data_IF_681224750804
#
_entry.id   IF_681224750804
#
_cell.length_a   1.000
_cell.length_b   1.000
_cell.length_c   1.000
_cell.angle_alpha   90.00
_cell.angle_beta   90.00
_cell.angle_gamma   90.00
#
_symmetry.space_group_name_H-M   'P 1'
#
loop_
_entity.id
_entity.type
_entity.pdbx_description
1 polymer ?
#
# COMPACT_ATOMS: atom_id res chain seq x y z
N UNK A 1 -6.44 -10.75 -10.77
CA UNK A 1 -6.31 -10.45 -9.29
C UNK A 1 -7.85 -9.37 -8.89
N UNK A 2 -8.43 -10.11 -8.07
CA UNK A 2 -9.18 -8.95 -7.22
C UNK A 2 -8.59 -8.68 -6.27
N UNK A 3 -8.97 -7.14 -6.20
CA UNK A 3 -8.78 -5.87 -4.72
C UNK A 3 -9.75 -5.21 -4.75
N UNK A 4 -9.40 -4.51 -3.65
CA UNK A 4 -10.16 -3.46 -3.15
C UNK A 4 -10.27 -2.11 -2.56
N UNK A 5 -10.52 -0.92 -3.47
CA UNK A 5 -10.03 0.26 -3.07
C UNK A 5 -11.47 1.40 -2.43
N UNK A 6 -11.02 1.79 -1.80
CA UNK A 6 -11.85 3.17 -1.06
C UNK A 6 -11.75 4.66 -1.33
N UNK A 7 -12.60 5.15 -2.39
CA UNK A 7 -12.22 6.64 -3.25
C UNK A 7 -13.33 7.09 -3.33
N UNK A 8 -12.97 8.64 -3.30
CA UNK A 8 -14.12 9.39 -3.24
C UNK A 8 -14.96 9.29 -4.30
N UNK A 9 -16.63 9.52 -4.39
CA UNK A 9 -16.82 9.16 -5.00
C UNK A 9 -16.95 9.89 -6.55
N UNK A 10 -16.55 10.51 -6.60
CA UNK A 10 -16.04 11.65 -7.80
C UNK A 10 -14.90 10.55 -8.87
N UNK A 11 -14.29 9.50 -8.20
CA UNK A 11 -13.67 8.70 -9.21
C UNK A 11 -14.29 7.69 -10.16
N UNK A 12 -15.21 7.48 -9.40
CA UNK A 12 -16.41 5.85 -9.50
C UNK A 12 -17.29 7.09 -10.84
N UNK A 13 -17.51 7.98 -10.71
CA UNK A 13 -17.93 9.14 -11.60
C UNK A 13 -17.10 9.33 -12.48
N UNK A 14 -16.06 9.32 -12.89
CA UNK A 14 -14.89 9.70 -13.77
C UNK A 14 -14.68 8.35 -14.60
N UNK A 15 -14.63 7.10 -13.83
CA UNK A 15 -14.49 5.57 -14.32
C UNK A 15 -15.94 5.30 -14.85
N UNK A 16 -17.32 5.50 -14.47
CA UNK A 16 -18.16 5.92 -15.36
C UNK A 16 -18.34 6.87 -17.03
N UNK A 17 -17.37 7.18 -17.23
CA UNK A 17 -17.63 8.57 -18.25
C UNK A 17 -16.34 7.14 -18.99
N UNK A 18 -16.31 6.23 -18.68
CA UNK A 18 -15.24 5.78 -19.57
C UNK A 18 -13.36 6.12 -19.44
N UNK A 19 -13.06 7.09 -18.39
CA UNK A 19 -11.75 7.79 -18.11
C UNK A 19 -10.86 7.07 -17.13
N UNK A 20 -10.22 6.85 -17.41
CA UNK A 20 -9.31 6.09 -15.93
C UNK A 20 -9.02 7.03 -14.87
N UNK A 21 -8.62 6.59 -13.82
CA UNK A 21 -8.00 7.72 -12.87
C UNK A 21 -7.00 7.39 -12.29
N UNK A 22 -6.09 8.23 -11.87
CA UNK A 22 -4.90 8.19 -11.69
C UNK A 22 -4.52 8.52 -10.45
N UNK A 23 -3.73 8.50 -9.68
CA UNK A 23 -3.43 9.22 -8.76
C UNK A 23 -2.70 10.25 -8.66
N UNK A 24 -2.97 11.69 -7.83
CA UNK A 24 -2.28 12.91 -7.86
C UNK A 24 -1.99 13.10 -6.58
N UNK A 25 -0.70 13.30 -5.69
CA UNK A 25 -0.31 13.59 -4.78
C UNK A 25 -0.35 14.64 -4.02
N UNK A 26 -0.56 15.59 -5.17
CA UNK A 26 -1.09 16.99 -4.43
C UNK A 26 -2.28 17.43 -4.04
N UNK A 27 -3.15 15.96 -4.31
CA UNK A 27 -4.49 16.29 -3.51
C UNK A 27 -4.27 15.08 -2.52
N UNK A 28 -3.07 14.82 -1.96
CA UNK A 28 -3.16 13.89 -0.71
C UNK A 28 -3.12 14.61 0.51
N UNK A 29 -3.44 14.21 1.71
CA UNK A 29 -3.06 15.19 2.69
C UNK A 29 -1.78 14.50 3.27
N UNK A 30 -1.02 13.95 2.49
CA UNK A 30 0.37 13.75 3.06
C UNK A 30 1.05 14.77 1.84
N UNK A 31 1.02 15.63 1.10
CA UNK A 31 1.74 16.71 0.01
C UNK A 31 2.91 17.19 1.00
N UNK A 32 2.62 17.88 2.15
CA UNK A 32 3.84 18.61 2.66
C UNK A 32 4.75 17.29 3.23
N UNK A 33 4.31 16.82 3.21
CA UNK A 33 5.13 15.38 3.86
C UNK A 33 6.66 14.78 3.59
N UNK A 34 7.70 15.30 3.42
CA UNK A 34 8.85 14.80 2.58
C UNK A 34 9.53 13.48 2.92
N UNK A 35 9.03 12.66 3.79
CA UNK A 35 9.17 11.45 4.16
C UNK A 35 8.88 10.58 3.79
N UNK A 36 7.14 10.96 3.33
CA UNK A 36 6.46 10.39 2.60
C UNK A 36 6.50 10.06 1.31
N UNK A 37 6.80 11.52 0.57
CA UNK A 37 7.73 11.49 -0.72
C UNK A 37 8.65 10.78 -1.05
N UNK A 38 9.36 10.08 -0.49
CA UNK A 38 10.66 9.42 -0.60
C UNK A 38 10.48 7.89 -0.38
N UNK A 39 9.24 7.50 0.19
CA UNK A 39 8.98 6.23 1.06
C UNK A 39 8.33 6.20 -0.80
N UNK A 40 6.88 6.84 -1.07
CA UNK A 40 6.17 6.47 -2.59
C UNK A 40 7.44 6.35 -3.89
N UNK A 41 8.11 7.43 -3.58
CA UNK A 41 9.13 7.76 -4.65
C UNK A 41 9.97 6.52 -4.64
N UNK A 42 10.05 5.79 -3.82
CA UNK A 42 11.12 4.23 -4.03
C UNK A 42 9.89 3.62 -4.38
N UNK A 43 8.80 3.37 -3.81
CA UNK A 43 7.77 1.85 -4.72
C UNK A 43 7.54 2.35 -5.96
N UNK A 44 7.25 3.72 -6.21
CA UNK A 44 7.15 3.89 -7.82
C UNK A 44 8.83 3.34 -8.65
N UNK A 45 9.82 3.32 -8.25
CA UNK A 45 10.91 2.65 -8.54
C UNK A 45 10.86 1.25 -8.34
N UNK A 46 10.15 0.47 -7.15
CA UNK A 46 10.04 -0.83 -7.76
C UNK A 46 8.97 -1.67 -8.31
N UNK A 47 8.11 -0.57 -8.36
CA UNK A 47 6.85 -1.06 -9.46
C UNK A 47 7.27 -0.97 -11.25
N UNK A 48 7.93 -0.19 -10.79
CA UNK A 48 8.77 0.16 -12.56
C UNK A 48 9.55 -1.21 -13.05
N UNK A 49 9.97 -1.76 -11.85
CA UNK A 49 11.07 -2.59 -12.11
C UNK A 49 10.51 -3.98 -12.12
N UNK A 50 9.25 -4.27 -11.47
CA UNK A 50 8.21 -5.81 -11.81
C UNK A 50 7.41 -5.23 -12.50
N UNK A 51 6.72 -4.23 -12.78
CA UNK A 51 5.53 -4.19 -13.59
C UNK A 51 5.56 -3.33 -14.62
N UNK A 52 6.78 -3.02 -14.56
CA UNK A 52 7.02 -1.86 -16.14
C UNK A 52 6.81 -0.57 -15.87
N UNK A 53 6.74 0.17 -16.66
CA UNK A 53 6.97 2.25 -16.38
C UNK A 53 5.94 2.40 -16.00
N UNK A 54 5.18 3.62 -15.46
CA UNK A 54 4.00 3.70 -15.78
C UNK A 54 3.19 4.57 -17.11
N UNK A 55 1.99 4.97 -17.02
CA UNK A 55 1.85 5.32 -18.38
C UNK A 55 2.23 6.78 -18.21
N UNK A 56 2.14 7.78 -19.44
CA UNK A 56 2.49 9.00 -19.53
C UNK A 56 1.31 9.89 -18.46
N UNK A 57 2.58 10.46 -17.43
CA UNK A 57 1.87 11.80 -16.55
C UNK A 57 1.61 10.91 -15.44
N UNK A 58 1.84 9.74 -14.91
CA UNK A 58 1.72 9.14 -13.54
C UNK A 58 2.81 8.99 -13.04
N UNK A 59 2.64 9.30 -11.96
CA UNK A 59 3.27 9.78 -10.73
C UNK A 59 3.45 8.48 -9.37
N UNK A 60 2.83 8.37 -9.67
CA UNK A 60 2.25 7.93 -8.11
C UNK A 60 1.20 6.87 -8.30
N UNK A 61 1.42 5.86 -7.47
CA UNK A 61 0.52 4.35 -7.37
C UNK A 61 -0.97 4.36 -6.75
N UNK A 62 -1.91 3.91 -7.37
CA UNK A 62 -3.21 3.59 -6.60
C UNK A 62 -2.81 2.38 -5.29
N UNK A 63 -2.92 2.49 -4.58
CA UNK A 63 -3.58 1.16 -3.64
C UNK A 63 -4.66 1.00 -2.98
N UNK A 64 -4.54 -0.52 -3.25
CA UNK A 64 -5.80 -1.27 -2.87
C UNK A 64 -5.52 -2.65 -1.94
N UNK A 65 -6.58 -2.83 -1.02
CA UNK A 65 -6.32 -3.46 -0.03
C UNK A 65 -6.75 -5.47 -1.08
N UNK A 66 -5.26 -6.02 -0.72
CA UNK A 66 -5.73 -7.78 -1.34
C UNK A 66 -6.07 -8.45 -0.27
N UNK A 67 -5.59 -8.32 0.88
CA UNK A 67 -5.85 -8.97 2.13
C UNK A 67 -5.92 -8.16 3.30
N UNK A 68 -6.96 -8.87 3.99
CA UNK A 68 -7.07 -8.04 5.45
C UNK A 68 -7.75 -8.82 6.80
N UNK A 69 -7.03 -9.20 7.71
CA UNK A 69 -6.99 -10.27 8.84
C UNK A 69 -6.40 -11.58 8.02
N UNK A 70 -5.67 -12.00 7.61
CA UNK A 70 -5.88 -13.32 6.70
C UNK A 70 -6.61 -13.66 5.80
N UNK A 71 -7.73 -12.55 5.13
CA UNK A 71 -8.50 -12.71 4.10
C UNK A 71 -8.51 -12.28 3.24
N UNK A 72 -8.50 -12.50 2.15
CA UNK A 72 -8.45 -12.38 0.69
C UNK A 72 -9.81 -12.21 0.30
N UNK A 73 -11.10 -11.23 1.12
CA UNK A 73 -12.47 -10.54 0.91
C UNK A 73 -12.62 -9.27 0.75
N UNK A 74 -13.82 -9.14 0.26
CA UNK A 74 -14.35 -7.62 0.08
C UNK A 74 -14.28 -6.92 1.45
N UNK A 75 -13.75 -5.87 1.87
CA UNK A 75 -13.71 -5.31 2.99
C UNK A 75 -15.62 -5.11 4.08
N UNK A 76 -15.21 -5.10 5.22
CA UNK A 76 -16.59 -4.80 5.79
C UNK A 76 -16.95 -3.81 6.11
N UNK A 77 -18.14 -2.48 5.03
CA UNK A 77 -17.55 -1.43 5.50
C UNK A 77 -18.44 -0.54 6.48
N UNK A 78 -18.70 -1.64 7.81
CA UNK A 78 -19.15 -0.96 8.66
C UNK A 78 -18.45 -1.19 9.81
N UNK A 79 -17.07 -1.47 9.34
CA UNK A 79 -16.32 -0.97 10.27
C UNK A 79 -15.47 -0.19 10.63
N UNK A 80 -15.24 0.17 11.99
CA UNK A 80 -14.73 1.08 12.58
C UNK A 80 -13.56 2.30 11.37
N UNK A 81 -12.75 1.48 10.90
CA UNK A 81 -12.26 2.03 10.35
C UNK A 81 -12.73 2.87 8.76
N UNK A 82 -13.50 2.49 8.46
CA UNK A 82 -14.71 2.67 7.42
C UNK A 82 -15.76 3.86 7.83
N UNK A 83 -15.76 4.72 8.86
CA UNK A 83 -16.73 5.36 9.52
C UNK A 83 -16.23 7.02 9.60
N UNK A 84 -14.93 7.19 9.53
CA UNK A 84 -14.25 8.27 9.41
C UNK A 84 -13.87 9.53 8.21
N UNK A 85 -14.96 8.76 7.32
CA UNK A 85 -14.92 9.80 5.85
C UNK A 85 -15.97 11.01 5.93
N UNK A 86 -16.18 11.99 5.98
CA UNK A 86 -16.51 12.94 6.81
C UNK A 86 -17.63 13.51 4.89
N UNK A 87 -17.15 13.15 4.06
CA UNK A 87 -17.46 13.25 2.25
C UNK A 87 -18.03 11.53 1.64
N UNK A 88 -18.94 11.82 0.80
CA UNK A 88 -19.31 10.67 0.08
C UNK A 88 -18.23 9.52 -0.24
N UNK A 89 -17.79 8.33 -0.16
CA UNK A 89 -16.94 7.68 -0.74
C UNK A 89 -17.83 6.18 -1.43
N UNK A 90 -16.07 5.87 -1.87
CA UNK A 90 -17.42 4.21 -2.50
C UNK A 90 -15.89 3.34 -2.49
N UNK A 91 -16.38 2.51 -2.17
CA UNK A 91 -15.01 0.60 -1.88
C UNK A 91 -15.54 0.52 -3.60
N UNK A 92 -14.90 0.14 -4.36
CA UNK A 92 -14.73 -0.25 -5.64
C UNK A 92 -13.73 -1.67 -5.42
N UNK A 93 -14.70 -2.69 -6.23
CA UNK A 93 -14.24 -3.97 -6.47
C UNK A 93 -13.33 -3.84 -7.94
N UNK A 94 -12.19 -3.73 -7.74
CA UNK A 94 -11.27 -4.22 -8.90
C UNK A 94 -10.68 -5.60 -9.18
N UNK A 95 -10.99 -5.90 -10.69
CA UNK A 95 -9.98 -6.91 -11.40
C UNK A 95 -9.26 -6.37 -12.11
N UNK A 96 -7.55 -6.49 -11.28
CA UNK A 96 -6.67 -5.85 -12.04
C UNK A 96 -5.92 -7.07 -12.34
N UNK A 97 -5.22 -7.24 -14.23
CA UNK A 97 -3.98 -8.12 -14.45
C UNK A 97 -3.36 -8.05 -13.31
N UNK A 98 -2.58 -9.62 -13.21
CA UNK A 98 -1.53 -9.96 -12.07
C UNK A 98 -0.37 -9.39 -12.33
N UNK A 99 0.14 -8.93 -14.15
CA UNK A 99 0.85 -8.58 -14.29
C UNK A 99 1.29 -6.89 -14.23
N UNK A 100 -0.20 -5.82 -13.55
CA UNK A 100 0.46 -4.65 -13.68
C UNK A 100 -0.38 -4.06 -12.46
N UNK A 101 -0.21 -5.55 -11.15
CA UNK A 101 -0.02 -5.47 -9.93
C UNK A 101 0.97 -5.34 -9.42
N UNK A 102 1.47 -4.93 -7.82
CA UNK A 102 2.45 -5.19 -7.31
C UNK A 102 1.80 -5.55 -5.91
N UNK A 103 2.12 -6.69 -5.06
CA UNK A 103 1.39 -7.15 -4.34
C UNK A 103 2.50 -6.56 -2.63
N UNK A 104 2.26 -5.68 -1.11
CA UNK A 104 3.52 -5.46 -0.79
C UNK A 104 2.08 -5.74 0.83
N UNK A 105 3.43 -6.43 2.05
CA UNK A 105 2.83 -6.31 2.98
C UNK A 105 2.54 -4.64 4.26
N UNK A 106 1.14 -4.92 4.44
CA UNK A 106 0.88 -3.47 5.13
C UNK A 106 1.85 -2.98 6.10
N UNK A 107 2.17 -4.10 7.19
CA UNK A 107 2.76 -3.50 8.19
C UNK A 107 4.51 -3.23 7.99
N UNK A 108 4.94 -4.04 7.11
CA UNK A 108 6.11 -3.76 6.49
C UNK A 108 6.43 -2.62 5.82
N UNK A 109 5.44 -2.25 5.44
CA UNK A 109 5.25 -0.56 4.76
C UNK A 109 5.17 0.54 5.31
N UNK A 110 5.02 0.27 6.69
CA UNK A 110 5.55 1.00 7.42
C UNK A 110 7.26 1.87 7.84
N UNK A 111 7.75 0.59 7.78
CA UNK A 111 9.19 0.75 7.98
C UNK A 111 9.92 1.41 6.75
N UNK A 112 9.31 1.42 5.69
CA UNK A 112 9.77 2.28 4.61
C UNK A 112 8.55 4.20 4.32
N UNK A 113 7.63 4.04 5.01
CA UNK A 113 7.16 5.13 5.30
C UNK A 113 7.58 6.26 6.43
N UNK A 114 8.53 5.19 7.24
CA UNK A 114 9.24 5.85 8.46
C UNK A 114 10.57 6.16 8.20
N UNK A 115 11.44 6.00 7.15
CA UNK A 115 13.02 5.78 6.77
C UNK A 115 13.21 4.73 7.91
N UNK A 116 12.54 3.30 8.12
CA UNK A 116 13.56 2.79 8.71
C UNK A 116 13.93 1.81 8.51
N UNK A 117 14.47 0.31 9.30
CA UNK A 117 15.26 -0.78 8.53
C UNK A 117 14.20 -1.80 9.11
N UNK A 118 13.70 -2.37 8.36
CA UNK A 118 12.70 -4.09 8.39
C UNK A 118 14.07 -4.87 8.99
N UNK A 119 14.15 -4.87 9.78
CA UNK A 119 14.66 -6.58 10.30
C UNK A 119 13.99 -7.81 10.43
N UNK A 120 12.80 -7.84 10.45
CA UNK A 120 12.06 -8.77 9.97
C UNK A 120 12.59 -10.39 11.26
N UNK A 121 12.66 -10.21 12.06
CA UNK A 121 13.14 -10.97 13.41
C UNK A 121 11.85 -11.93 13.46
N UNK A 122 12.28 -13.18 13.97
CA UNK A 122 10.75 -14.01 13.97
C UNK A 122 11.33 -14.20 15.52
N UNK A 123 12.02 -13.52 16.21
CA UNK A 123 12.09 -13.48 18.01
C UNK A 123 13.02 -12.49 18.23
N UNK A 124 13.36 -12.73 19.45
CA UNK A 124 13.95 -11.64 20.36
C UNK A 124 15.33 -11.73 20.44
N UNK A 125 15.85 -12.53 20.52
CA UNK A 125 17.41 -13.63 20.15
C UNK A 125 17.77 -13.06 19.04
N UNK A 126 16.99 -13.22 17.46
CA UNK A 126 17.13 -12.89 16.22
C UNK A 126 17.22 -10.79 16.68
N UNK A 127 16.54 -10.11 17.31
CA UNK A 127 16.16 -8.92 16.73
C UNK A 127 18.23 -8.26 18.04
N UNK A 128 17.89 -9.11 19.11
CA UNK A 128 19.08 -8.54 19.72
C UNK A 128 20.39 -8.55 18.89
N UNK A 129 20.56 -9.94 18.41
CA UNK A 129 21.53 -9.82 16.95
C UNK A 129 21.76 -8.90 16.15
N UNK A 130 20.66 -8.77 15.31
CA UNK A 130 20.11 -7.62 14.22
C UNK A 130 20.64 -6.19 15.03
N UNK A 131 20.45 -5.95 16.04
CA UNK A 131 20.30 -4.52 16.40
C UNK A 131 21.76 -4.73 16.95
N UNK A 132 22.51 -5.58 16.93
CA UNK A 132 23.82 -5.25 17.70
C UNK A 132 24.69 -4.96 16.54
N UNK A 133 24.73 -6.05 15.06
CA UNK A 133 25.02 -6.19 13.75
C UNK A 133 24.63 -4.75 13.39
N UNK A 134 23.27 -4.33 13.32
CA UNK A 134 23.05 -3.06 12.72
C UNK A 134 24.06 -1.75 13.14
N UNK A 135 24.33 -1.60 14.58
CA UNK A 135 24.88 -0.57 15.39
C UNK A 135 26.14 -0.87 14.89
N UNK A 136 26.98 -1.81 14.84
CA UNK A 136 28.74 -1.87 13.94
C UNK A 136 28.84 -1.33 13.10
N UNK A 137 27.67 -1.29 12.01
CA UNK A 137 27.95 -0.77 10.84
C UNK A 137 28.14 0.68 11.36
N UNK A 138 28.91 1.56 9.98
CA UNK A 138 29.06 2.65 9.49
C UNK A 138 27.87 3.62 9.30
N UNK A 139 27.82 4.59 9.52
CA UNK A 139 26.15 5.18 8.69
C UNK A 139 26.19 5.35 7.20
N UNK A 140 26.86 4.96 6.68
CA UNK A 140 26.94 4.61 5.12
C UNK A 140 26.23 3.43 4.95
N UNK A 141 26.92 2.58 5.91
CA UNK A 141 26.14 0.92 5.59
C UNK A 141 24.78 0.73 5.96
N UNK A 142 24.34 1.14 7.61
CA UNK A 142 23.54 1.86 7.89
C UNK A 142 22.11 2.02 6.73
N UNK A 143 22.67 2.97 6.52
CA UNK A 143 21.45 3.36 5.37
C UNK A 143 21.43 2.81 4.43
N UNK A 144 22.27 1.70 3.59
CA UNK A 144 22.74 1.21 2.67
C UNK A 144 21.78 -0.32 3.20
N UNK A 145 21.83 -0.65 4.54
CA UNK A 145 21.36 -1.92 4.78
C UNK A 145 19.68 -1.71 5.28
N UNK A 146 19.47 -0.34 5.71
CA UNK A 146 18.01 -0.03 5.71
C UNK A 146 17.18 -0.19 4.41
N UNK A 147 17.69 0.86 3.60
CA UNK A 147 17.47 0.78 1.93
C UNK A 147 17.42 -0.75 1.11
N UNK A 148 18.14 -1.77 1.53
CA UNK A 148 17.71 -3.07 0.96
C UNK A 148 16.87 -4.21 1.86
N UNK A 149 16.67 -3.35 2.93
CA UNK A 149 15.75 -4.14 3.86
C UNK A 149 14.48 -3.76 3.49
N UNK A 150 14.33 -2.85 2.69
CA UNK A 150 12.67 -2.07 2.36
C UNK A 150 12.15 -3.41 1.36
N UNK A 151 13.32 -4.08 0.52
CA UNK A 151 13.14 -5.31 -0.45
C UNK A 151 11.63 -6.31 0.38
N UNK A 152 12.31 -6.58 1.11
CA UNK A 152 11.44 -7.97 2.38
C UNK A 152 9.85 -7.00 2.41
N UNK A 153 9.30 -6.11 2.30
CA UNK A 153 7.32 -6.18 2.18
C UNK A 153 7.16 -6.39 1.22
N UNK A 154 7.58 -7.02 0.03
CA UNK A 154 7.37 -7.80 -0.93
C UNK A 154 6.97 -9.24 -0.78
N UNK A 155 7.47 -9.90 0.27
CA UNK A 155 7.80 -11.15 0.84
C UNK A 155 6.37 -10.90 1.26
N UNK A 156 4.70 -11.35 0.92
CA UNK A 156 3.90 -11.76 1.37
C UNK A 156 2.96 -13.06 1.65
N UNK A 157 4.10 -13.91 1.88
CA UNK A 157 3.93 -15.28 2.37
C UNK A 157 3.20 -15.28 3.51
N UNK A 158 2.09 -15.96 4.06
CA UNK A 158 1.75 -15.63 5.50
C UNK A 158 2.46 -16.37 6.52
N UNK A 159 2.85 -15.59 7.63
CA UNK A 159 3.86 -16.43 8.53
C UNK A 159 3.09 -15.54 9.85
N UNK A 160 2.92 -16.61 10.76
CA UNK A 160 2.53 -15.73 12.44
C UNK A 160 3.21 -16.49 13.24
N UNK A 161 3.80 -15.59 14.16
CA UNK A 161 4.38 -15.89 15.31
C UNK A 161 4.31 -14.86 16.35
N UNK A 162 4.66 -14.69 17.86
CA UNK A 162 4.59 -13.56 18.38
C UNK A 162 5.45 -12.43 17.93
N UNK A 163 6.09 -12.24 16.99
CA UNK A 163 7.03 -11.16 16.82
C UNK A 163 6.27 -10.66 15.38
N UNK A 164 6.08 -11.41 14.29
CA UNK A 164 5.88 -11.22 12.90
C UNK A 164 4.57 -12.17 12.45
N UNK A 165 3.88 -11.02 11.82
CA UNK A 165 2.63 -11.42 11.42
C UNK A 165 2.74 -10.98 10.11
N UNK A 166 3.61 -11.38 8.60
CA UNK A 166 3.69 -11.59 7.54
C UNK A 166 2.15 -11.79 6.95
N UNK A 167 1.97 -10.99 5.76
CA UNK A 167 0.62 -11.53 4.80
C UNK A 167 -0.44 -11.43 5.94
N UNK A 168 -0.75 -10.96 7.11
CA UNK A 168 -2.15 -10.79 7.64
C UNK A 168 -3.27 -9.61 7.12
N UNK A 169 -2.14 -8.35 6.65
CA UNK A 169 -2.75 -7.22 5.54
C UNK A 169 -1.59 -7.26 4.22
N UNK A 170 -2.35 -7.32 3.72
CA UNK A 170 -1.83 -6.92 2.43
C UNK A 170 -2.32 -6.02 1.47
N UNK A 171 -1.44 -4.97 0.43
CA UNK A 171 -1.87 -4.04 -0.05
C UNK A 171 -1.58 -4.58 -1.59
N UNK A 172 -2.21 -3.71 -2.54
CA UNK A 172 -1.60 -3.97 -3.78
C UNK A 172 -1.52 -2.69 -4.47
N UNK A 173 -0.60 -2.57 -5.06
CA UNK A 173 -0.44 -1.06 -5.97
C UNK A 173 0.01 -1.40 -7.15
N UNK A 174 -0.45 -0.51 -8.42
CA UNK A 174 -1.03 -0.40 -9.89
C UNK A 174 -0.80 1.19 -10.28
N UNK A 175 -0.97 1.19 -11.74
CA UNK A 175 -0.74 2.19 -12.22
C UNK A 175 -2.05 3.82 -11.98
N UNK A 176 -2.94 2.61 -12.71
CA UNK A 176 -4.27 3.90 -13.13
C UNK A 176 -5.38 2.59 -12.83
N UNK A 177 -6.25 2.99 -12.25
CA UNK A 177 -7.58 2.50 -12.19
C UNK A 177 -8.15 2.57 -13.44
N UNK A 178 -8.65 1.49 -14.49
CA UNK A 178 -9.35 1.83 -15.67
C UNK A 178 -10.52 1.38 -15.41
N UNK A 179 -11.67 1.95 -16.46
CA UNK A 179 -13.42 1.66 -16.19
C UNK A 179 -12.85 -0.06 -16.25
N UNK A 180 -12.47 -0.44 -17.43
CA UNK A 180 -13.03 -2.07 -17.27
C UNK A 180 -12.17 -2.75 -16.19
N UNK A 181 -11.65 -2.51 -15.24
CA UNK A 181 -11.07 -3.19 -14.31
C UNK A 181 -12.55 -3.12 -12.67
N UNK A 182 -13.38 -2.08 -13.10
CA UNK A 182 -14.08 -2.61 -12.33
C UNK A 182 -15.32 -3.45 -12.32
N UNK A 183 -15.63 -4.01 -11.21
CA UNK A 183 -16.48 -5.38 -11.01
C UNK A 183 -17.49 -4.71 -10.37
N UNK A 184 -17.38 -4.46 -9.08
CA UNK A 184 -18.40 -4.04 -8.11
C UNK A 184 -18.08 -2.44 -7.35
N UNK A 185 -19.34 -1.76 -7.35
CA UNK A 185 -18.90 -0.94 -6.33
C UNK A 185 -20.33 -0.65 -5.58
N UNK A 186 -19.73 0.04 -3.95
CA UNK A 186 -20.53 0.08 -2.90
C UNK A 186 -20.26 1.69 -2.38
N UNK A 187 -21.45 1.73 -1.81
CA UNK A 187 -21.21 3.28 -1.55
C UNK A 187 -20.87 3.08 -0.03
N UNK A 188 -20.00 4.01 0.40
CA UNK A 188 -19.74 4.35 1.99
C UNK A 188 -20.70 5.52 2.22
N UNK A 189 -21.75 5.78 3.35
CA UNK A 189 -22.01 6.64 3.55
C UNK A 189 -20.95 8.18 4.59
N UNK A 190 -21.00 9.23 4.46
CA UNK A 190 -20.50 10.24 4.83
C UNK A 190 -20.94 10.07 6.42
N UNK A 191 -19.96 10.37 7.35
CA UNK A 191 -20.56 10.53 8.74
C UNK A 191 -20.74 11.92 9.05
N UNK A 192 -22.10 12.29 9.57
CA UNK A 192 -22.41 13.92 9.68
C UNK A 192 -22.45 14.14 11.13
N UNK A 193 -21.92 13.47 11.78
CA UNK A 193 -21.63 13.78 13.38
C UNK A 193 -19.95 14.29 14.00
N UNK A 194 -19.46 15.14 12.54
CA UNK A 194 -18.12 15.31 12.94
C UNK A 194 -18.09 16.62 12.38
#
# INVERSE_FOLDING_TARGET
>A
MKVWTVQPIFVYEQLREGKPFRADFRKSPFEDMEEFHNAYRWMTEQMKKRIGPPPVGVEYPIWAWHTRGWKHKKPDLRSSDMRHFTKPHVCIELEVPDEEIVLSDFDAWHFVLNDFCNPQCSSEEEYEQWEKYYDSLSTEEQKKARVESWNKIFDVTPYENEWNRNGEYIQATFWEIKPEYVVDVRGIKANRNK
#
